data_IF_885445354679
#
_entry.id   IF_885445354679
#
_cell.length_a   1.000
_cell.length_b   1.000
_cell.length_c   1.000
_cell.angle_alpha   90.00
_cell.angle_beta   90.00
_cell.angle_gamma   90.00
#
_symmetry.space_group_name_H-M   'P 1'
#
loop_
_entity.id
_entity.type
_entity.pdbx_description
1 polymer ?
#
# COMPACT_ATOMS: atom_id res chain seq x y z
N UNK A 1 20.99 8.05 2.46
CA UNK A 1 22.32 8.02 2.25
C UNK A 1 23.01 8.02 3.77
N UNK A 2 22.42 8.79 4.51
CA UNK A 2 22.90 9.03 6.33
C UNK A 2 23.02 7.24 6.91
N UNK A 3 21.98 6.71 7.06
CA UNK A 3 21.88 5.53 7.56
C UNK A 3 22.66 4.07 6.62
N UNK A 4 23.10 4.62 5.43
CA UNK A 4 24.14 3.81 4.73
C UNK A 4 25.23 3.91 5.05
N UNK A 5 25.50 5.10 5.34
CA UNK A 5 26.93 5.71 5.93
C UNK A 5 27.04 5.03 7.39
N UNK A 6 26.26 4.79 8.07
CA UNK A 6 26.27 3.96 9.63
C UNK A 6 26.27 3.06 9.55
N UNK A 7 26.00 2.06 8.42
CA UNK A 7 25.99 0.42 8.26
C UNK A 7 26.79 0.09 6.93
N UNK A 8 27.86 1.36 6.90
CA UNK A 8 28.91 0.80 5.86
C UNK A 8 28.64 0.06 4.43
N UNK A 9 27.32 0.83 3.75
CA UNK A 9 27.03 0.40 2.30
C UNK A 9 27.36 0.92 1.68
N UNK A 10 27.91 0.86 0.14
CA UNK A 10 28.36 1.92 -0.69
C UNK A 10 26.88 1.74 -1.11
N UNK A 11 26.31 3.25 -1.16
CA UNK A 11 24.77 3.13 -2.22
C UNK A 11 24.90 4.24 -2.98
N UNK A 12 24.47 3.66 -4.19
CA UNK A 12 24.41 5.18 -5.79
C UNK A 12 22.75 4.86 -5.65
N UNK A 13 22.82 6.09 -5.84
CA UNK A 13 21.15 6.29 -6.23
C UNK A 13 21.01 6.32 -8.03
N UNK A 14 20.24 5.42 -8.41
CA UNK A 14 19.69 5.53 -9.80
C UNK A 14 18.29 6.11 -9.96
N UNK A 15 17.94 6.34 -11.18
CA UNK A 15 16.63 6.59 -11.50
C UNK A 15 16.48 5.79 -12.42
N UNK A 16 15.08 5.09 -12.57
CA UNK A 16 14.64 3.83 -13.72
C UNK A 16 15.27 4.21 -15.33
N UNK A 17 15.01 5.50 -15.42
CA UNK A 17 15.20 5.86 -16.53
C UNK A 17 17.08 5.66 -16.83
N UNK A 18 17.65 5.43 -15.91
CA UNK A 18 19.52 4.94 -15.94
C UNK A 18 19.40 3.43 -16.15
N UNK A 19 18.47 2.90 -16.12
CA UNK A 19 18.36 1.61 -15.64
C UNK A 19 17.90 1.03 -17.11
N UNK A 20 17.52 1.25 -17.97
CA UNK A 20 16.83 1.51 -19.39
C UNK A 20 17.78 0.36 -20.42
N UNK A 21 19.05 0.24 -20.31
CA UNK A 21 19.73 -0.36 -21.02
C UNK A 21 20.74 -0.92 -19.61
N UNK A 22 21.04 -2.03 -20.12
CA UNK A 22 22.09 -2.75 -19.12
C UNK A 22 23.64 -2.29 -19.46
N UNK A 23 23.70 -1.69 -18.34
CA UNK A 23 25.21 -0.57 -18.31
C UNK A 23 25.56 -0.94 -16.47
N UNK A 24 27.17 -1.23 -16.86
CA UNK A 24 27.76 -0.92 -15.52
C UNK A 24 27.72 -1.68 -14.37
N UNK A 25 28.62 -2.04 -13.17
CA UNK A 25 28.79 -2.69 -12.55
C UNK A 25 27.88 -3.41 -11.68
N UNK A 26 27.54 -4.65 -11.38
CA UNK A 26 26.56 -5.72 -10.60
C UNK A 26 26.56 -5.00 -9.18
N UNK A 27 25.15 -5.07 -8.87
CA UNK A 27 25.40 -4.31 -7.30
C UNK A 27 25.12 -5.70 -6.32
N UNK A 28 25.36 -5.46 -4.88
CA UNK A 28 24.90 -6.95 -4.36
C UNK A 28 23.17 -6.87 -4.28
N UNK A 29 22.77 -5.82 -3.95
CA UNK A 29 21.93 -5.81 -4.04
C UNK A 29 20.73 -4.52 -4.48
N UNK A 30 19.45 -4.11 -4.59
CA UNK A 30 19.26 -3.18 -5.23
C UNK A 30 18.06 -2.84 -4.20
N UNK A 31 17.59 -1.73 -3.48
CA UNK A 31 16.73 -1.36 -2.90
C UNK A 31 15.73 -0.76 -3.46
N UNK A 32 14.41 -1.17 -4.05
CA UNK A 32 14.01 -1.12 -5.11
C UNK A 32 12.67 0.30 -4.46
N UNK A 33 12.79 1.63 -5.09
CA UNK A 33 11.82 2.43 -4.28
C UNK A 33 11.09 3.28 -5.28
N UNK A 34 10.26 2.29 -6.56
CA UNK A 34 9.91 2.36 -7.94
C UNK A 34 8.18 1.51 -7.57
N UNK A 35 7.56 1.98 -8.34
CA UNK A 35 6.33 0.82 -8.94
C UNK A 35 6.72 0.28 -10.32
N UNK A 36 8.03 0.27 -11.03
CA UNK A 36 7.90 -0.38 -12.57
C UNK A 36 8.45 -1.65 -11.88
N UNK A 37 7.68 -2.70 -12.28
CA UNK A 37 7.68 -3.95 -11.62
C UNK A 37 7.78 -4.76 -12.94
N UNK A 38 8.07 -4.38 -14.12
CA UNK A 38 8.76 -5.03 -15.00
C UNK A 38 11.02 -5.09 -15.26
N UNK A 39 11.04 -3.57 -14.67
CA UNK A 39 12.18 -3.11 -14.46
C UNK A 39 12.88 -4.13 -13.35
N UNK A 40 12.15 -3.95 -11.99
CA UNK A 40 12.07 -4.73 -11.32
C UNK A 40 12.51 -6.44 -10.98
N UNK A 41 11.36 -6.86 -11.93
CA UNK A 41 11.90 -8.57 -12.27
C UNK A 41 13.04 -8.54 -13.57
N UNK A 42 13.22 -7.39 -14.49
CA UNK A 42 14.25 -7.90 -15.13
C UNK A 42 15.44 -8.18 -14.22
N UNK A 43 15.56 -6.94 -13.00
CA UNK A 43 16.71 -7.46 -11.76
C UNK A 43 16.72 -8.35 -11.24
N UNK A 44 15.78 -9.18 -11.25
CA UNK A 44 15.61 -10.56 -10.19
C UNK A 44 15.90 -11.38 -11.54
N UNK A 45 15.55 -11.56 -12.67
CA UNK A 45 15.83 -12.40 -13.99
C UNK A 45 17.58 -12.53 -14.00
N UNK A 46 18.35 -11.07 -13.68
CA UNK A 46 19.55 -11.15 -14.08
C UNK A 46 20.39 -11.69 -12.57
N UNK A 47 19.60 -12.39 -11.15
CA UNK A 47 20.14 -12.46 -10.14
C UNK A 47 20.42 -11.66 -9.21
N UNK A 48 20.08 -10.33 -9.71
CA UNK A 48 19.83 -9.17 -8.43
C UNK A 48 18.81 -9.61 -7.57
N UNK A 49 19.21 -9.41 -6.36
CA UNK A 49 18.41 -9.77 -4.68
C UNK A 49 17.63 -7.89 -5.16
N UNK A 50 15.91 -7.69 -4.67
CA UNK A 50 15.55 -6.78 -5.40
C UNK A 50 14.48 -6.50 -4.46
N UNK A 51 14.59 -5.21 -3.54
CA UNK A 51 13.73 -4.97 -2.10
C UNK A 51 13.03 -4.02 -2.35
N UNK A 52 11.76 -4.16 -2.09
CA UNK A 52 10.43 -5.29 -2.30
C UNK A 52 10.54 -5.89 -3.96
N UNK A 53 10.42 -7.32 -3.58
CA UNK A 53 10.23 -8.02 -5.18
C UNK A 53 9.43 -7.50 -5.76
N UNK A 54 9.72 -7.31 -7.47
CA UNK A 54 8.73 -7.22 -8.28
C UNK A 54 7.17 -7.68 -8.16
N UNK A 55 6.95 -9.30 -7.64
CA UNK A 55 5.96 -9.87 -6.94
C UNK A 55 5.16 -8.61 -5.69
N UNK A 56 5.90 -8.20 -4.81
CA UNK A 56 5.20 -7.77 -3.81
C UNK A 56 4.89 -6.30 -3.95
N UNK A 57 5.80 -5.95 -5.08
CA UNK A 57 5.62 -4.13 -5.58
C UNK A 57 4.08 -4.57 -6.36
N UNK A 58 3.88 -5.76 -7.10
CA UNK A 58 2.72 -5.75 -8.09
C UNK A 58 1.87 -5.99 -7.44
N UNK A 59 1.36 -7.01 -6.46
CA UNK A 59 0.56 -7.00 -5.52
C UNK A 59 -0.05 -5.87 -4.70
N UNK A 60 1.08 -4.96 -4.14
CA UNK A 60 0.16 -3.57 -3.19
C UNK A 60 -0.20 -2.61 -4.65
N UNK A 61 0.21 -2.46 -5.16
CA UNK A 61 0.13 -1.35 -6.44
C UNK A 61 -1.02 -1.83 -7.00
N UNK A 62 -1.50 -2.47 -6.86
CA UNK A 62 -2.88 -3.09 -7.69
C UNK A 62 -3.75 -3.59 -6.10
N UNK A 63 -4.67 -2.80 -5.88
CA UNK A 63 -5.54 -2.91 -4.68
C UNK A 63 -6.66 -3.91 -4.63
N UNK A 64 -7.14 -4.71 -5.63
CA UNK A 64 -7.92 -5.85 -6.21
C UNK A 64 -6.85 -7.37 -6.09
N UNK A 65 -5.51 -6.98 -6.28
CA UNK A 65 -4.80 -8.40 -6.39
C UNK A 65 -4.39 -8.10 -5.03
N UNK A 66 -4.10 -7.64 -4.10
CA UNK A 66 -4.10 -6.87 -2.52
C UNK A 66 -5.42 -7.60 -1.90
N UNK A 67 -6.29 -7.04 -2.15
CA UNK A 67 -7.42 -7.79 -1.87
C UNK A 67 -7.40 -9.29 -1.41
N UNK A 68 -7.28 -9.87 -2.91
CA UNK A 68 -7.28 -10.99 -3.00
C UNK A 68 -6.15 -11.89 -2.01
N UNK A 69 -5.00 -11.10 -1.82
CA UNK A 69 -4.10 -11.98 -1.54
C UNK A 69 -4.10 -12.05 0.06
N UNK A 70 -4.88 -11.00 0.69
CA UNK A 70 -5.52 -10.76 1.83
C UNK A 70 -6.31 -11.64 2.57
N UNK A 71 -7.58 -11.64 1.53
CA UNK A 71 -8.55 -12.40 2.02
C UNK A 71 -8.35 -13.70 1.51
N UNK A 72 -7.39 -14.34 0.96
CA UNK A 72 -6.64 -15.80 0.98
C UNK A 72 -6.16 -16.34 2.90
N UNK A 73 -5.21 -15.26 2.88
CA UNK A 73 -5.01 -15.30 4.63
C UNK A 73 -5.54 -14.80 5.75
N UNK A 74 -6.90 -14.94 5.29
CA UNK A 74 -7.81 -14.35 6.45
C UNK A 74 -7.54 -12.92 7.14
N UNK A 75 -7.10 -12.01 6.41
CA UNK A 75 -6.84 -10.73 7.18
C UNK A 75 -7.73 -10.11 7.00
N UNK A 76 -8.57 -9.44 8.03
CA UNK A 76 -9.78 -8.53 8.40
C UNK A 76 -9.19 -7.17 7.69
N UNK A 77 -10.39 -6.88 7.18
CA UNK A 77 -10.37 -5.96 6.06
C UNK A 77 -11.65 -5.45 5.70
N UNK A 78 -12.40 -4.28 5.28
CA UNK A 78 -13.80 -3.73 5.22
C UNK A 78 -14.41 -4.75 3.94
N UNK A 79 -15.19 -4.86 4.12
CA UNK A 79 -16.19 -5.62 3.33
C UNK A 79 -15.92 -5.09 1.80
N UNK A 80 -15.76 -5.94 0.61
CA UNK A 80 -15.01 -5.74 -0.31
C UNK A 80 -15.88 -6.40 -1.69
N UNK A 81 -16.26 -5.96 -2.50
CA UNK A 81 -16.70 -6.84 -3.72
C UNK A 81 -15.70 -5.98 -5.24
N UNK A 82 -15.81 -6.74 -5.96
CA UNK A 82 -14.35 -6.55 -6.89
C UNK A 82 -15.41 -6.20 -7.91
N UNK A 83 -15.52 -4.96 -8.65
CA UNK A 83 -16.21 -4.90 -9.82
C UNK A 83 -15.92 -5.45 -11.06
N UNK A 84 -17.03 -5.90 -11.79
CA UNK A 84 -16.85 -6.54 -13.26
C UNK A 84 -15.45 -5.31 -14.00
N UNK A 85 -14.45 -6.54 -14.32
CA UNK A 85 -13.70 -5.38 -15.77
C UNK A 85 -14.17 -4.66 -17.06
N UNK A 86 -14.18 -3.66 -17.50
CA UNK A 86 -14.35 -2.93 -18.31
C UNK A 86 -13.14 -2.40 -19.29
N UNK A 87 -13.16 -1.79 -20.19
CA UNK A 87 -12.28 -1.40 -21.46
C UNK A 87 -12.30 0.53 -21.37
N UNK A 88 -11.15 0.93 -22.11
CA UNK A 88 -11.68 2.25 -21.90
C UNK A 88 -11.97 2.47 -23.16
N UNK A 89 -13.08 3.37 -23.71
CA UNK A 89 -14.13 3.26 -24.67
C UNK A 89 -14.93 2.71 -25.21
N UNK A 90 -15.14 1.34 -24.30
CA UNK A 90 -16.67 0.40 -24.21
C UNK A 90 -17.35 1.16 -22.87
N UNK A 91 -16.48 0.87 -21.94
CA UNK A 91 -17.38 1.05 -20.17
C UNK A 91 -18.85 -0.19 -19.83
N UNK A 92 -19.48 0.53 -18.89
CA UNK A 92 -20.49 -1.01 -19.11
C UNK A 92 -21.46 -0.19 -19.43
N UNK A 93 -22.14 -1.61 -20.24
CA UNK A 93 -23.19 -1.08 -21.26
C UNK A 93 -24.60 -0.81 -20.70
N UNK A 94 -24.70 -1.25 -19.04
CA UNK A 94 -25.69 -0.71 -18.48
C UNK A 94 -25.17 -0.74 -16.88
N UNK A 95 -25.57 -0.80 -16.01
CA UNK A 95 -25.13 -0.45 -14.68
C UNK A 95 -26.27 -1.52 -13.61
N UNK A 96 -26.98 -2.85 -13.92
CA UNK A 96 -28.03 -3.54 -13.75
C UNK A 96 -27.33 -3.83 -12.38
N UNK A 97 -26.07 -4.70 -12.23
CA UNK A 97 -25.31 -5.59 -11.47
C UNK A 97 -25.02 -4.24 -10.50
N UNK A 98 -25.04 -3.02 -10.38
CA UNK A 98 -24.98 -1.54 -9.12
C UNK A 98 -25.92 -2.28 -8.20
N UNK A 99 -27.35 -3.18 -8.79
CA UNK A 99 -28.36 -3.27 -8.03
C UNK A 99 -28.21 -4.54 -6.81
N UNK A 100 -26.92 -5.18 -6.92
CA UNK A 100 -26.59 -6.17 -6.21
C UNK A 100 -25.72 -5.53 -5.54
N UNK A 101 -24.90 -5.00 -6.04
CA UNK A 101 -23.95 -3.99 -5.17
C UNK A 101 -24.82 -2.84 -3.71
N UNK A 102 -25.33 -2.52 -4.17
CA UNK A 102 -26.76 -1.44 -3.20
C UNK A 102 -27.14 -2.51 -2.22
N UNK A 103 -27.47 -3.61 -2.51
CA UNK A 103 -28.43 -4.44 -1.50
C UNK A 103 -26.89 -5.37 -0.43
N UNK A 104 -25.75 -4.69 -0.81
CA UNK A 104 -24.75 -5.43 0.18
C UNK A 104 -24.09 -3.98 0.61
N UNK A 105 -23.90 -2.93 -0.14
CA UNK A 105 -23.52 -1.94 0.86
C UNK A 105 -24.59 -0.37 0.59
N UNK A 106 -24.84 -0.35 1.76
CA UNK A 106 -26.03 1.03 2.07
C UNK A 106 -25.00 2.57 1.67
N UNK A 107 -25.79 3.23 1.24
CA UNK A 107 -24.84 4.75 0.89
C UNK A 107 -24.70 5.37 2.28
N UNK A 108 -23.69 6.36 2.67
CA UNK A 108 -22.30 5.98 1.67
C UNK A 108 -21.56 4.99 1.84
N UNK A 109 -20.90 4.88 0.51
CA UNK A 109 -20.09 3.47 0.44
C UNK A 109 -18.68 4.08 -0.39
N UNK A 110 -17.22 3.16 0.03
CA UNK A 110 -16.01 3.80 -0.75
C UNK A 110 -16.18 3.18 -2.29
N UNK A 111 -15.65 3.78 -3.30
CA UNK A 111 -15.20 3.04 -4.61
C UNK A 111 -13.77 3.21 -4.49
N UNK A 112 -12.88 2.80 -5.08
CA UNK A 112 -11.69 2.83 -5.17
C UNK A 112 -11.50 2.73 -6.94
N UNK A 113 -10.64 2.82 -7.49
CA UNK A 113 -9.72 2.56 -8.31
C UNK A 113 -8.40 1.38 -8.12
N UNK A 114 -8.88 0.60 -8.90
CA UNK A 114 -7.63 -0.49 -8.92
C UNK A 114 -6.08 -0.02 -8.45
N UNK A 115 -5.59 0.51 -9.55
CA UNK A 115 -4.05 1.10 -9.51
C UNK A 115 -4.31 2.94 -8.90
N UNK A 116 -3.54 3.49 -8.23
CA UNK A 116 -3.47 4.64 -7.68
C UNK A 116 -2.72 5.16 -6.21
N UNK A 117 -2.44 5.91 -6.23
CA UNK A 117 -1.42 6.56 -4.79
C UNK A 117 -2.47 7.77 -4.25
N UNK A 118 -2.05 8.42 -2.69
CA UNK A 118 -2.15 9.48 -2.28
C UNK A 118 -3.53 9.29 -1.66
N UNK A 119 -4.46 8.71 -1.93
CA UNK A 119 -5.84 8.57 -2.25
C UNK A 119 -6.94 9.14 -3.11
N UNK A 120 -6.23 9.88 -4.32
CA UNK A 120 -6.34 10.40 -5.34
C UNK A 120 -7.24 9.38 -6.32
N UNK A 121 -7.92 8.27 -6.06
CA UNK A 121 -8.47 7.19 -6.87
C UNK A 121 -9.37 6.67 -5.80
N UNK A 122 -9.77 7.28 -4.71
CA UNK A 122 -10.54 6.78 -3.56
C UNK A 122 -12.40 7.65 -3.16
N UNK A 123 -12.95 7.35 -3.40
CA UNK A 123 -14.23 8.18 -3.56
C UNK A 123 -15.05 7.81 -2.75
N UNK A 124 -15.88 8.86 -1.85
CA UNK A 124 -17.30 8.17 -0.98
C UNK A 124 -18.33 8.55 -2.06
N UNK A 125 -19.07 7.61 -2.01
CA UNK A 125 -20.36 7.77 -3.35
C UNK A 125 -21.32 7.57 -2.25
N UNK A 126 -22.27 8.77 -2.12
CA UNK A 126 -23.48 9.02 -1.74
C UNK A 126 -24.85 8.17 -2.26
N UNK A 127 -25.19 8.66 -3.09
CA UNK A 127 -26.09 7.92 -4.26
C UNK A 127 -25.78 6.75 -5.09
N UNK A 128 -26.83 7.09 -5.92
CA UNK A 128 -26.68 5.46 -7.43
C UNK A 128 -26.24 6.66 -8.67
N UNK A 129 -26.90 7.95 -8.31
CA UNK A 129 -25.94 9.00 -9.63
C UNK A 129 -25.05 9.32 -9.36
N UNK A 130 -24.17 9.73 -8.73
CA UNK A 130 -22.70 9.70 -8.24
C UNK A 130 -21.97 8.32 -8.51
N UNK A 131 -22.70 7.44 -8.06
CA UNK A 131 -21.85 6.62 -8.46
C UNK A 131 -21.57 6.03 -9.87
N UNK A 132 -22.81 6.22 -10.70
CA UNK A 132 -22.96 5.47 -11.89
C UNK A 132 -22.39 6.85 -13.00
N UNK A 133 -21.84 8.46 -12.50
CA UNK A 133 -21.27 9.73 -13.15
C UNK A 133 -19.86 9.04 -13.21
N UNK A 134 -19.42 8.70 -11.62
CA UNK A 134 -17.95 7.94 -11.53
C UNK A 134 -17.41 7.33 -12.32
N UNK A 135 -18.21 6.30 -12.73
CA UNK A 135 -18.15 5.08 -13.44
C UNK A 135 -17.82 5.36 -14.69
N UNK A 136 -18.53 6.13 -15.67
CA UNK A 136 -18.85 6.99 -16.70
C UNK A 136 -17.36 7.76 -16.94
N UNK A 137 -17.27 8.37 -16.23
CA UNK A 137 -16.08 9.61 -16.31
C UNK A 137 -14.94 8.61 -16.14
N UNK A 138 -14.72 7.66 -15.62
CA UNK A 138 -13.51 6.76 -15.28
C UNK A 138 -13.60 5.63 -16.58
N UNK A 139 -14.20 5.73 -17.38
CA UNK A 139 -14.02 4.22 -17.68
C UNK A 139 -13.07 3.85 -18.47
N UNK A 140 -13.14 2.36 -17.99
CA UNK A 140 -11.58 1.63 -18.20
C UNK A 140 -10.62 1.61 -17.11
N UNK A 141 -11.46 2.16 -16.08
CA UNK A 141 -10.41 2.15 -14.92
C UNK A 141 -11.06 0.75 -14.04
N UNK A 142 -10.38 0.10 -13.23
CA UNK A 142 -10.81 -1.13 -12.69
C UNK A 142 -11.22 -0.66 -11.48
N UNK A 143 -12.62 -1.00 -10.99
CA UNK A 143 -12.52 -0.82 -9.50
C UNK A 143 -12.70 -1.91 -8.42
N UNK A 144 -13.43 -1.38 -7.50
CA UNK A 144 -14.00 -2.02 -5.80
C UNK A 144 -14.59 -1.18 -5.26
N UNK A 145 -15.49 -2.28 -5.07
CA UNK A 145 -16.54 -1.19 -3.81
C UNK A 145 -16.12 -1.71 -2.50
N UNK A 146 -16.10 -0.85 -1.71
CA UNK A 146 -16.10 -1.47 -0.07
C UNK A 146 -17.07 -0.57 0.56
N UNK A 147 -17.05 -1.41 2.00
CA UNK A 147 -18.10 -1.21 3.06
C UNK A 147 -17.00 0.40 3.40
N UNK A 148 -17.46 1.38 3.84
CA UNK A 148 -17.19 3.00 4.78
C UNK A 148 -17.50 2.36 6.26
N UNK A 149 -16.22 2.40 6.62
CA UNK A 149 -15.92 2.58 8.33
C UNK A 149 -16.10 3.45 8.89
N UNK A 150 -16.97 4.03 9.43
CA UNK A 150 -17.45 5.56 9.62
C UNK A 150 -16.70 5.45 11.08
N UNK A 151 -16.42 4.54 11.81
CA UNK A 151 -15.60 4.45 13.26
C UNK A 151 -13.76 5.47 12.63
N UNK A 152 -13.66 4.99 11.84
CA UNK A 152 -12.54 5.33 10.66
C UNK A 152 -12.39 6.86 9.91
N UNK A 153 -13.76 7.39 10.13
CA UNK A 153 -13.87 8.44 9.60
C UNK A 153 -12.63 9.42 9.92
N UNK A 154 -12.04 10.00 8.57
CA UNK A 154 -10.68 11.18 8.95
C UNK A 154 -9.64 10.57 9.49
N UNK A 155 -9.61 9.27 9.93
CA UNK A 155 -8.17 8.80 10.94
C UNK A 155 -8.14 7.59 10.79
N UNK A 156 -6.73 7.34 10.64
CA UNK A 156 -6.32 5.65 10.13
C UNK A 156 -5.14 5.62 10.96
N UNK A 157 -4.36 4.35 11.71
CA UNK A 157 -2.94 4.40 11.79
C UNK A 157 -2.38 3.92 10.94
N UNK A 158 -1.00 4.32 10.56
CA UNK A 158 0.18 3.74 9.62
C UNK A 158 1.33 3.18 10.71
N UNK A 159 1.34 1.50 10.03
CA UNK A 159 2.24 0.98 11.10
C UNK A 159 3.56 0.73 9.83
N UNK A 160 4.45 1.09 10.51
CA UNK A 160 5.58 1.14 9.38
C UNK A 160 6.61 -0.50 10.13
N UNK A 161 5.93 -1.73 8.89
CA UNK A 161 6.44 -3.37 8.92
C UNK A 161 8.25 -3.05 8.09
N UNK A 162 9.22 -3.60 8.94
CA UNK A 162 10.69 -4.54 8.48
C UNK A 162 10.83 -5.63 9.01
N UNK A 163 11.29 -6.32 8.30
CA UNK A 163 11.41 -7.83 8.03
C UNK A 163 10.92 -8.67 9.27
N UNK A 164 9.25 -8.60 9.40
CA UNK A 164 8.44 -8.73 9.89
C UNK A 164 8.05 -8.60 11.47
N UNK A 165 8.51 -7.72 11.55
CA UNK A 165 8.58 -6.57 12.94
C UNK A 165 8.26 -5.08 12.26
N UNK A 166 7.06 -4.65 13.46
CA UNK A 166 6.55 -3.24 13.78
C UNK A 166 7.98 -2.47 13.80
N UNK A 167 8.23 -1.56 12.97
CA UNK A 167 9.45 -0.60 13.64
C UNK A 167 8.97 0.78 14.47
N UNK A 168 7.98 1.27 13.75
CA UNK A 168 7.14 2.87 13.80
C UNK A 168 5.93 2.87 13.94
N UNK A 169 5.18 3.63 14.56
CA UNK A 169 3.64 3.98 13.94
C UNK A 169 3.34 5.31 14.14
N UNK A 170 2.22 5.56 13.56
CA UNK A 170 2.37 7.31 13.49
C UNK A 170 0.23 7.10 13.43
N UNK A 171 -0.17 8.14 13.96
CA UNK A 171 -1.65 8.18 13.65
C UNK A 171 -1.85 9.33 13.08
N UNK A 172 -2.95 9.12 11.74
CA UNK A 172 -2.83 10.64 10.70
C UNK A 172 -4.36 10.68 11.17
N UNK A 173 -4.79 11.63 10.82
CA UNK A 173 -5.58 12.57 10.90
C UNK A 173 -6.29 13.54 9.79
N UNK A 174 -8.14 13.64 9.88
CA UNK A 174 -8.57 15.21 8.86
C UNK A 174 -9.31 15.78 9.36
N UNK A 175 -9.51 16.74 9.70
CA UNK A 175 -11.13 17.08 10.07
C UNK A 175 -11.89 17.34 8.90
N UNK A 176 -11.60 17.61 7.70
CA UNK A 176 -12.26 18.29 6.74
C UNK A 176 -12.63 16.81 5.83
N UNK A 177 -11.56 15.95 5.57
CA UNK A 177 -11.54 15.11 4.53
C UNK A 177 -12.13 14.04 4.86
N UNK A 178 -13.02 12.46 4.36
CA UNK A 178 -12.96 11.73 5.37
C UNK A 178 -11.48 10.46 5.40
N UNK A 179 -10.71 10.69 4.52
CA UNK A 179 -9.55 10.40 4.32
C UNK A 179 -8.39 10.84 5.12
N UNK A 180 -7.69 9.86 5.93
CA UNK A 180 -6.51 10.56 6.84
C UNK A 180 -5.56 10.95 6.12
N UNK A 181 -5.26 11.56 4.43
CA UNK A 181 -4.06 11.30 4.08
C UNK A 181 -3.16 12.82 4.39
N UNK A 182 -1.89 12.94 4.49
CA UNK A 182 -1.08 14.21 4.65
C UNK A 182 -1.19 15.00 3.37
N UNK A 183 -0.83 14.70 1.97
CA UNK A 183 -1.42 15.28 1.09
C UNK A 183 -2.02 15.76 0.81
N UNK A 184 -3.41 15.68 1.38
CA UNK A 184 -4.72 16.30 1.39
C UNK A 184 -4.78 16.89 2.72
N UNK A 185 -3.96 17.56 2.98
CA UNK A 185 -4.29 18.57 4.21
C UNK A 185 -4.33 17.76 5.72
N UNK A 186 -3.90 16.62 5.87
CA UNK A 186 -4.01 16.01 7.12
C UNK A 186 -3.06 16.12 8.24
N UNK A 187 -3.27 15.78 9.70
CA UNK A 187 -2.48 15.98 10.40
C UNK A 187 -1.90 14.33 10.83
N UNK A 188 -0.82 14.09 11.44
CA UNK A 188 0.04 13.50 11.93
C UNK A 188 0.60 13.65 13.83
N UNK A 189 0.69 12.57 14.48
CA UNK A 189 1.48 12.48 15.53
C UNK A 189 1.70 10.76 15.97
N UNK A 190 2.82 10.38 16.63
CA UNK A 190 3.20 9.64 17.01
C UNK A 190 2.07 8.79 17.57
N UNK A 191 2.18 7.11 17.86
CA UNK A 191 0.96 6.27 18.13
C UNK A 191 1.56 4.89 18.57
N UNK A 192 1.18 4.74 19.70
CA UNK A 192 1.39 3.27 20.35
C UNK A 192 0.85 2.34 20.01
N UNK A 193 0.76 1.45 19.23
CA UNK A 193 0.16 0.64 18.59
C UNK A 193 -0.13 -0.96 19.57
N UNK A 194 -1.08 -1.33 19.61
CA UNK A 194 -1.52 -2.55 20.32
C UNK A 194 -1.20 -3.35 19.80
N UNK A 195 -0.97 -4.68 20.67
CA UNK A 195 -0.42 -6.16 19.98
C UNK A 195 -1.37 -6.58 18.90
N UNK A 196 -2.45 -6.31 18.74
CA UNK A 196 -3.36 -6.78 18.10
C UNK A 196 -3.11 -6.30 16.53
N UNK A 197 -3.37 -4.84 16.48
CA UNK A 197 -2.74 -4.06 15.57
C UNK A 197 -1.11 -4.43 14.98
N UNK A 198 -0.14 -4.79 15.70
CA UNK A 198 0.69 -5.10 15.40
C UNK A 198 0.87 -6.38 14.85
N UNK A 199 0.59 -7.13 15.58
CA UNK A 199 0.51 -8.66 14.85
C UNK A 199 -0.55 -8.76 13.43
N UNK A 200 -1.86 -7.76 13.24
CA UNK A 200 -2.61 -7.27 12.23
C UNK A 200 -1.53 -6.93 11.27
N UNK A 201 -0.40 -5.76 11.44
CA UNK A 201 0.40 -5.19 10.63
C UNK A 201 1.20 -6.39 9.72
N UNK A 202 1.68 -7.11 11.02
CA UNK A 202 2.99 -7.80 10.15
C UNK A 202 2.08 -9.06 9.44
N UNK A 203 0.64 -9.92 9.96
CA UNK A 203 0.57 -10.66 9.22
C UNK A 203 0.07 -10.02 7.64
N UNK A 204 -0.59 -8.75 7.05
CA UNK A 204 -0.64 -8.32 6.20
C UNK A 204 0.32 -8.31 5.16
N UNK A 205 1.68 -7.71 5.80
CA UNK A 205 2.74 -7.19 4.96
C UNK A 205 3.19 -8.87 4.65
N UNK A 206 3.29 -9.96 5.41
CA UNK A 206 3.69 -11.25 5.23
C UNK A 206 2.78 -11.86 3.74
N UNK A 207 1.35 -11.37 3.88
CA UNK A 207 0.76 -12.07 3.26
C UNK A 207 0.83 -11.53 1.67
N UNK A 208 1.27 -10.42 1.54
CA UNK A 208 2.14 -9.18 0.00
C UNK A 208 2.89 -10.15 -0.17
N UNK A 209 4.08 -10.62 0.81
CA UNK A 209 5.35 -10.93 0.65
C UNK A 209 6.25 -9.74 0.69
N UNK A 210 5.85 -8.13 1.12
CA UNK A 210 6.81 -7.63 1.15
C UNK A 210 8.19 -7.28 2.55
N UNK A 211 9.56 -7.15 2.06
CA UNK A 211 10.06 -7.11 2.84
C UNK A 211 10.03 -6.20 4.21
N UNK A 212 9.74 -5.21 3.61
CA UNK A 212 9.17 -3.84 4.18
C UNK A 212 8.09 -3.03 3.89
N UNK A 213 7.43 -2.73 4.34
CA UNK A 213 5.98 -2.07 3.98
C UNK A 213 5.50 -0.62 5.07
N UNK A 214 4.79 0.03 4.59
CA UNK A 214 3.75 0.82 5.63
C UNK A 214 2.32 0.24 5.21
N UNK A 215 1.85 -0.10 6.75
CA UNK A 215 0.35 -0.88 6.40
C UNK A 215 -0.66 0.00 7.56
N UNK A 216 -1.56 0.17 6.63
CA UNK A 216 -2.97 1.26 6.98
C UNK A 216 -3.48 0.27 7.47
N UNK A 217 -3.86 0.85 8.67
CA UNK A 217 -5.34 0.12 9.64
C UNK A 217 -6.01 1.25 9.86
N UNK A 218 -7.90 0.55 9.67
CA UNK A 218 -8.60 1.64 10.07
C UNK A 218 -9.23 0.91 11.25
N UNK A 219 -10.11 1.84 12.37
CA UNK A 219 -10.59 1.46 13.38
C UNK A 219 -11.78 0.87 12.73
N UNK A 220 -11.90 -0.64 13.47
CA UNK A 220 -13.37 -1.32 12.71
C UNK A 220 -14.22 -1.29 14.29
N UNK A 221 -15.26 -1.50 14.26
CA UNK A 221 -15.92 -1.86 15.12
C UNK A 221 -15.47 -3.07 16.35
N UNK A 222 -15.24 -4.20 15.48
CA UNK A 222 -14.87 -5.47 16.01
C UNK A 222 -13.53 -5.52 15.94
N UNK A 223 -12.66 -4.71 15.61
CA UNK A 223 -11.36 -4.59 16.00
C UNK A 223 -10.47 -3.54 14.88
N UNK A 224 -9.43 -3.81 14.39
CA UNK A 224 -8.60 -3.09 13.25
C UNK A 224 -8.97 -3.85 12.17
N UNK A 225 -8.95 -3.41 11.22
CA UNK A 225 -9.02 -3.27 9.24
C UNK A 225 -7.76 -3.13 8.89
N UNK A 226 -7.38 -4.27 7.62
CA UNK A 226 -6.44 -3.60 6.83
C UNK A 226 -7.27 -2.92 5.98
N UNK A 227 -6.62 -1.46 5.70
CA UNK A 227 -6.75 -0.37 4.67
C UNK A 227 -6.04 -0.82 3.39
N UNK A 228 -5.13 -0.92 3.17
CA UNK A 228 -3.89 -0.97 2.52
C UNK A 228 -2.68 -1.39 3.24
N UNK A 229 -1.85 -1.89 2.11
CA UNK A 229 -0.44 -2.43 2.37
C UNK A 229 0.41 -1.91 1.19
N UNK A 230 0.98 -1.09 1.76
CA UNK A 230 2.24 -0.10 0.71
C UNK A 230 3.58 -0.19 0.32
N UNK A 231 4.37 -0.69 -0.41
CA UNK A 231 5.71 -1.53 -0.53
C UNK A 231 6.32 -0.45 -1.00
N UNK A 232 6.58 0.82 -1.18
CA UNK A 232 7.11 2.12 -1.24
C UNK A 232 6.65 3.31 0.13
N UNK A 233 6.02 3.05 0.94
CA UNK A 233 5.47 3.64 1.49
C UNK A 233 6.87 4.50 2.13
N UNK A 234 6.33 6.18 2.16
CA UNK A 234 7.62 7.19 2.47
C UNK A 234 6.91 7.09 4.23
N UNK A 235 8.49 7.51 4.46
CA UNK A 235 8.94 7.43 6.37
C UNK A 235 9.14 8.61 6.49
N UNK A 236 9.38 9.43 6.05
CA UNK A 236 9.64 11.08 6.23
C UNK A 236 8.78 11.10 7.54
N UNK A 237 7.87 11.29 7.48
CA UNK A 237 6.68 11.63 8.22
C UNK A 237 7.23 10.74 9.13
N UNK A 238 7.00 9.65 9.49
CA UNK A 238 7.27 8.71 10.79
C UNK A 238 8.46 9.29 11.27
N UNK A 239 9.34 9.36 10.49
CA UNK A 239 10.52 10.29 11.59
C UNK A 239 10.33 11.38 11.61
N UNK A 240 9.65 12.00 11.28
CA UNK A 240 9.35 13.82 11.97
C UNK A 240 8.62 14.06 13.35
N UNK A 241 7.93 12.63 13.28
CA UNK A 241 6.33 12.77 14.23
C UNK A 241 7.16 11.45 15.40
N UNK A 242 8.09 10.53 15.37
CA UNK A 242 8.53 9.70 16.19
C UNK A 242 10.01 9.74 16.53
N UNK A 243 10.86 10.18 15.29
CA UNK A 243 12.45 9.99 15.41
C UNK A 243 12.82 8.46 14.84
N UNK A 244 12.06 7.77 14.67
CA UNK A 244 12.01 6.23 13.99
C UNK A 244 13.21 6.11 12.61
N UNK A 245 13.89 5.81 12.46
CA UNK A 245 14.73 5.60 11.23
C UNK A 245 14.72 4.80 10.38
N UNK A 246 13.59 4.57 10.18
CA UNK A 246 13.13 3.43 9.54
C UNK A 246 13.97 3.33 7.74
N UNK A 247 14.83 4.10 7.54
CA UNK A 247 15.67 3.61 6.26
C UNK A 247 16.81 2.73 6.89
N UNK A 248 17.00 3.31 8.03
CA UNK A 248 18.23 2.46 8.92
C UNK A 248 17.31 1.22 9.05
N UNK A 249 16.16 0.66 9.46
CA UNK A 249 16.06 -0.68 10.00
C UNK A 249 15.82 -0.89 8.66
N UNK A 250 15.85 -0.77 7.27
CA UNK A 250 15.54 -1.19 6.31
C UNK A 250 16.80 -1.63 5.63
N UNK A 251 17.56 -1.31 5.61
CA UNK A 251 19.08 -1.20 5.49
C UNK A 251 20.04 -2.19 5.53
N UNK A 252 19.71 -2.02 7.34
CA UNK A 252 19.89 -3.81 8.70
C UNK A 252 19.18 -4.56 8.09
N UNK A 253 18.24 -4.33 7.92
CA UNK A 253 17.38 -5.63 7.39
C UNK A 253 17.89 -5.93 6.52
N UNK A 254 18.12 -5.47 5.48
CA UNK A 254 18.61 -6.24 4.49
C UNK A 254 20.38 -6.81 4.03
N UNK A 255 20.68 -6.15 4.59
CA UNK A 255 22.29 -6.37 5.04
C UNK A 255 22.23 -7.93 6.19
N UNK A 256 21.95 -7.83 6.80
CA UNK A 256 21.39 -9.13 7.63
C UNK A 256 21.28 -10.37 6.80
N UNK A 257 19.59 -10.41 5.50
CA UNK A 257 19.86 -10.87 5.29
C UNK A 257 20.29 -11.72 3.75
N UNK A 258 21.05 -10.23 3.10
CA UNK A 258 22.24 -10.97 2.47
C UNK A 258 23.45 -11.76 3.07
N UNK A 259 23.55 -11.20 4.34
CA UNK A 259 25.25 -12.19 4.58
C UNK A 259 24.65 -13.62 5.19
N UNK A 260 23.13 -13.48 5.47
CA UNK A 260 23.02 -15.07 5.87
C UNK A 260 22.65 -15.85 4.87
N UNK A 261 22.31 -15.55 3.51
CA UNK A 261 22.54 -16.22 2.10
C UNK A 261 23.33 -16.51 1.45
N UNK A 262 24.92 -15.71 1.95
CA UNK A 262 26.53 -15.94 1.56
C UNK A 262 26.82 -16.85 2.53
N UNK A 263 26.30 -17.13 3.47
CA UNK A 263 26.76 -18.37 4.74
C UNK A 263 26.09 -19.91 4.71
#
# INVERSE_FOLDING_TARGET
MEAAKCLHISLVLKKNTELYIETGERPDFVLFWDKDTVLAKRLQNEGIPVYNSAKSIALCDDKRKMYLALKKHGIPMPETVLAPMTYPGIGYPDFSFLDEIEKIFPYPFIVKEGCGSFGAQVYLVKNRKELENLLTERTGADFLFQRFIQESKGRDIRLQVVGGRVVGSMYRYSETDFRANLTAGGSMRGYEPTEEEKSLAVRASTAVETDFAGVDLLFGRDGPLVCEVNSNAHFKNLFDCTGVNTAWEILNYIQKRETECRN
#
